data_IF_080214287960
#
_entry.id   IF_080214287960
#
_cell.length_a   1.000
_cell.length_b   1.000
_cell.length_c   1.000
_cell.angle_alpha   90.00
_cell.angle_beta   90.00
_cell.angle_gamma   90.00
#
_symmetry.space_group_name_H-M   'P 1'
#
loop_
_entity.id
_entity.type
_entity.pdbx_description
1 polymer ?
#
# COMPACT_ATOMS: atom_id res chain seq x y z
N UNK A 1 -1.70 15.65 -4.96
CA UNK A 1 -1.81 15.44 -3.98
C UNK A 1 -2.78 14.18 -3.44
N UNK A 2 -3.00 13.95 -2.14
CA UNK A 2 -3.77 12.84 -1.79
C UNK A 2 -5.55 13.25 -2.26
N UNK A 3 -6.05 12.28 -2.43
CA UNK A 3 -7.53 12.87 -2.32
C UNK A 3 -8.20 11.04 -2.80
N UNK A 4 -9.87 11.64 -2.23
CA UNK A 4 -10.76 10.18 -2.04
C UNK A 4 -11.03 10.17 -3.52
N UNK A 5 -11.04 8.43 -3.69
CA UNK A 5 -10.88 8.53 -4.91
C UNK A 5 -12.64 7.49 -5.23
N UNK A 6 -12.89 7.25 -4.28
CA UNK A 6 -14.33 6.04 -4.07
C UNK A 6 -14.06 4.59 -3.91
N UNK A 7 -12.40 4.31 -4.24
CA UNK A 7 -11.94 3.24 -3.95
C UNK A 7 -11.80 2.59 -2.63
N UNK A 8 -12.53 1.70 -1.54
CA UNK A 8 -12.15 1.63 -0.69
C UNK A 8 -11.06 1.26 0.30
N UNK A 9 -9.84 0.20 -0.54
CA UNK A 9 -8.87 0.04 -0.45
C UNK A 9 -7.84 1.27 -0.28
N UNK A 10 -7.86 2.16 -1.36
CA UNK A 10 -6.69 3.42 -0.89
C UNK A 10 -7.59 4.42 -0.43
N UNK A 11 -9.02 4.77 -0.40
CA UNK A 11 -9.31 5.55 0.47
C UNK A 11 -9.03 5.41 2.15
N UNK A 12 -9.34 3.97 2.16
CA UNK A 12 -8.88 3.92 3.81
C UNK A 12 -7.44 4.17 4.18
N UNK A 13 -6.80 3.86 3.19
CA UNK A 13 -5.20 4.30 3.17
C UNK A 13 -5.35 5.71 3.20
N UNK A 14 -5.51 6.17 2.53
CA UNK A 14 -5.78 7.73 2.44
C UNK A 14 -5.85 8.48 3.87
N UNK A 15 -6.52 7.84 4.38
CA UNK A 15 -7.79 8.47 5.74
C UNK A 15 -6.53 8.09 6.42
N UNK A 16 -6.03 6.66 6.51
CA UNK A 16 -4.86 6.46 7.59
C UNK A 16 -4.15 7.12 7.70
N UNK A 17 -3.59 7.45 6.48
CA UNK A 17 -1.96 8.78 6.34
C UNK A 17 -1.87 10.14 6.98
N UNK A 18 -3.72 10.53 6.31
CA UNK A 18 -4.16 11.19 7.07
C UNK A 18 -4.28 11.87 8.20
N UNK A 19 -4.70 10.51 9.22
CA UNK A 19 -5.24 10.77 10.62
C UNK A 19 -3.86 10.31 11.25
N UNK A 20 -2.53 9.76 10.70
CA UNK A 20 -1.63 9.56 10.92
C UNK A 20 -0.78 10.81 11.62
N UNK A 21 -0.66 11.69 10.98
CA UNK A 21 -0.07 12.58 11.26
C UNK A 21 -0.96 13.84 11.04
N UNK A 22 -2.58 13.93 11.92
CA UNK A 22 -3.28 14.69 12.47
C UNK A 22 -3.97 15.67 11.49
N UNK A 23 -3.78 15.64 10.05
CA UNK A 23 -4.19 16.73 9.18
C UNK A 23 -5.75 16.08 8.86
N UNK A 24 -6.97 17.01 8.65
CA UNK A 24 -8.02 16.08 8.45
C UNK A 24 -8.14 16.30 6.47
N UNK A 25 -7.40 17.09 5.68
CA UNK A 25 -7.48 17.36 4.81
C UNK A 25 -6.07 16.44 3.98
N UNK A 26 -7.01 15.50 3.20
CA UNK A 26 -5.54 14.61 2.30
C UNK A 26 -5.11 15.77 1.25
N UNK A 27 -5.71 16.70 1.13
CA UNK A 27 -5.10 17.38 0.18
C UNK A 27 -3.44 18.32 0.46
N UNK A 28 -3.86 18.32 2.18
CA UNK A 28 -2.89 19.05 2.99
C UNK A 28 -1.29 18.37 3.28
N UNK A 29 -1.59 17.13 2.56
CA UNK A 29 0.02 16.34 2.78
C UNK A 29 0.91 16.69 2.31
N UNK A 30 2.43 16.91 2.90
CA UNK A 30 3.36 17.34 2.37
C UNK A 30 4.51 15.75 2.23
N UNK A 31 4.78 15.94 0.91
CA UNK A 31 6.45 14.53 1.11
C UNK A 31 6.60 14.41 2.95
N UNK A 32 7.53 15.54 3.22
CA UNK A 32 7.58 14.98 4.93
C UNK A 32 6.73 14.06 5.76
N UNK A 33 5.05 14.04 5.39
CA UNK A 33 4.39 13.45 6.17
C UNK A 33 4.14 12.45 5.96
N UNK A 34 4.65 12.12 4.14
CA UNK A 34 4.47 10.93 3.85
C UNK A 34 5.82 9.94 4.37
N UNK A 35 6.86 10.84 4.32
CA UNK A 35 7.78 9.86 4.43
C UNK A 35 7.71 9.65 6.25
N UNK A 36 7.23 10.41 7.06
CA UNK A 36 7.36 10.06 7.94
C UNK A 36 6.48 8.43 8.84
N UNK A 37 5.52 8.37 8.02
CA UNK A 37 4.90 7.51 7.41
C UNK A 37 4.91 6.23 7.20
N UNK A 38 6.14 6.04 5.59
CA UNK A 38 7.13 5.71 5.68
C UNK A 38 7.89 4.90 6.05
N UNK A 39 8.59 6.05 7.12
CA UNK A 39 9.22 5.54 8.09
C UNK A 39 8.81 4.69 9.70
N UNK A 40 7.67 4.92 9.63
CA UNK A 40 6.48 3.82 10.93
C UNK A 40 6.65 2.48 9.85
N UNK A 41 5.97 2.46 8.96
CA UNK A 41 5.68 1.06 8.17
C UNK A 41 6.78 0.05 8.06
N UNK A 42 7.84 1.26 7.98
CA UNK A 42 9.43 0.64 7.55
C UNK A 42 9.56 -0.42 9.03
N UNK A 43 9.74 0.23 10.03
CA UNK A 43 10.33 -0.25 11.52
C UNK A 43 9.06 -0.91 12.03
N UNK A 44 7.70 -0.69 12.02
CA UNK A 44 7.00 -1.49 12.99
C UNK A 44 6.52 -2.76 12.42
N UNK A 45 6.45 -2.82 10.99
CA UNK A 45 5.89 -3.82 10.13
C UNK A 45 6.64 -5.50 10.17
N UNK A 46 8.12 -5.34 10.74
CA UNK A 46 8.61 -6.55 11.14
C UNK A 46 8.79 -6.96 12.50
N UNK A 47 7.94 -6.23 13.53
CA UNK A 47 7.65 -6.41 14.85
C UNK A 47 6.54 -7.44 15.34
N UNK A 48 6.34 -7.51 16.10
CA UNK A 48 5.08 -8.53 17.04
C UNK A 48 4.52 -6.98 17.65
N UNK A 49 3.19 -7.24 18.00
CA UNK A 49 2.16 -7.83 17.40
C UNK A 49 1.65 -7.31 16.52
N UNK A 50 2.17 -6.34 15.29
CA UNK A 50 1.73 -5.35 14.54
C UNK A 50 2.03 -6.32 12.80
N UNK A 51 3.12 -7.17 12.61
CA UNK A 51 3.67 -8.18 11.77
C UNK A 51 2.29 -9.49 11.81
N UNK A 52 2.28 -10.37 12.84
CA UNK A 52 1.05 -10.96 12.98
C UNK A 52 -0.32 -10.29 12.42
N UNK A 53 -0.83 -9.65 12.94
CA UNK A 53 -2.05 -8.25 12.28
C UNK A 53 -2.04 -8.11 10.75
N UNK A 54 -1.12 -7.89 10.13
CA UNK A 54 -0.90 -7.24 8.83
C UNK A 54 -0.84 -8.95 8.02
N UNK A 55 -0.56 -9.99 8.71
CA UNK A 55 -0.84 -11.22 7.71
C UNK A 55 -1.89 -11.17 7.65
N UNK A 56 -3.26 -10.79 8.33
CA UNK A 56 -4.43 -10.91 7.69
C UNK A 56 -5.27 -9.96 6.74
N UNK A 57 -4.25 -9.08 6.64
CA UNK A 57 -3.91 -7.89 5.17
C UNK A 57 -3.21 -8.81 4.21
N UNK A 58 -2.57 -8.79 3.87
CA UNK A 58 -0.93 -9.44 2.97
C UNK A 58 -0.56 -10.64 3.63
N UNK A 59 -0.21 -11.53 2.14
CA UNK A 59 0.07 -12.59 2.21
C UNK A 59 1.52 -12.53 3.23
N UNK A 60 2.09 -13.92 3.51
CA UNK A 60 3.35 -14.46 3.72
C UNK A 60 4.58 -13.85 2.89
N UNK A 61 4.14 -13.63 2.33
CA UNK A 61 4.95 -13.65 0.99
C UNK A 61 5.63 -11.49 0.69
N UNK A 62 4.84 -10.78 2.00
CA UNK A 62 4.80 -9.51 2.00
C UNK A 62 5.94 -9.01 2.15
N UNK A 63 6.75 -8.23 2.20
CA UNK A 63 8.46 -7.89 2.48
C UNK A 63 9.12 -7.97 3.79
N UNK A 64 8.05 -7.39 4.79
CA UNK A 64 8.05 -7.67 6.21
C UNK A 64 7.82 -8.82 6.93
N UNK A 65 7.02 -9.86 6.19
CA UNK A 65 6.88 -11.09 6.71
C UNK A 65 7.46 -12.37 5.82
N UNK A 66 8.51 -12.10 4.76
CA UNK A 66 8.64 -13.50 3.93
C UNK A 66 9.94 -13.48 4.33
N UNK A 67 9.97 -15.17 4.85
CA UNK A 67 10.81 -15.90 5.38
C UNK A 67 12.34 -15.70 4.65
N UNK A 68 12.61 -16.18 3.47
CA UNK A 68 13.11 -16.21 2.58
C UNK A 68 14.37 -15.02 2.95
N UNK A 69 13.79 -13.44 3.22
CA UNK A 69 14.28 -12.50 3.79
C UNK A 69 15.19 -12.74 5.26
N UNK A 70 14.81 -13.28 6.08
CA UNK A 70 15.59 -13.54 7.20
C UNK A 70 17.10 -13.22 7.84
N UNK A 71 17.51 -13.91 6.42
CA UNK A 71 18.78 -13.64 6.56
C UNK A 71 19.22 -12.87 5.08
N UNK A 72 18.26 -11.99 4.75
CA UNK A 72 18.94 -11.16 3.77
C UNK A 72 18.48 -9.52 4.14
N UNK A 73 18.71 -9.49 5.23
CA UNK A 73 18.48 -7.82 5.60
C UNK A 73 18.24 -6.40 4.55
N UNK A 74 19.24 -6.87 3.84
CA UNK A 74 19.42 -5.68 2.61
C UNK A 74 18.47 -6.39 1.78
N UNK A 75 18.22 -6.72 1.44
CA UNK A 75 17.00 -7.56 0.27
C UNK A 75 15.69 -6.68 0.88
N UNK A 76 15.45 -7.09 2.06
CA UNK A 76 14.36 -6.38 3.01
C UNK A 76 14.18 -4.74 2.77
N UNK A 77 15.09 -4.45 3.21
CA UNK A 77 15.26 -2.88 3.01
C UNK A 77 14.68 -1.99 1.66
N UNK A 78 15.53 -3.11 0.79
CA UNK A 78 15.23 -2.78 -0.91
C UNK A 78 13.98 -2.62 -0.95
N UNK A 79 13.35 -3.45 -0.49
CA UNK A 79 12.04 -4.22 -0.97
C UNK A 79 10.82 -3.19 -0.39
N UNK A 80 11.70 -2.71 1.07
CA UNK A 80 10.17 -1.39 1.80
C UNK A 80 10.32 -0.64 1.07
N UNK A 81 11.73 -0.03 0.38
CA UNK A 81 12.25 1.46 0.07
C UNK A 81 11.34 1.55 -0.97
N UNK A 82 11.73 0.24 -2.27
CA UNK A 82 10.44 0.50 -3.37
C UNK A 82 8.91 0.61 -3.69
N UNK A 83 8.30 -0.02 -2.07
CA UNK A 83 7.16 -0.09 -2.04
C UNK A 83 6.95 1.23 -1.37
N UNK A 84 7.78 1.88 -0.38
CA UNK A 84 6.99 3.52 0.51
C UNK A 84 7.95 4.53 -0.06
N UNK A 85 8.92 4.32 -0.72
CA UNK A 85 9.54 5.71 -1.08
C UNK A 85 10.44 5.87 -2.88
N UNK A 86 8.78 5.68 -3.21
CA UNK A 86 9.29 5.66 -4.88
C UNK A 86 8.54 6.92 -5.03
N UNK A 87 7.94 7.96 -4.81
CA UNK A 87 7.43 9.05 -5.02
C UNK A 87 8.69 10.08 -5.87
N UNK A 88 9.99 9.72 -5.99
CA UNK A 88 10.54 10.73 -6.86
C UNK A 88 11.26 10.02 -7.88
N UNK A 89 10.64 8.90 -8.08
CA UNK A 89 11.62 7.49 -8.87
C UNK A 89 10.79 7.17 -10.66
N UNK A 90 10.10 8.82 -11.17
CA UNK A 90 9.67 8.46 -12.29
C UNK A 90 8.13 7.85 -12.44
N UNK A 91 7.88 8.01 -13.83
CA UNK A 91 6.99 7.35 -13.93
C UNK A 91 6.24 6.70 -15.00
N UNK A 92 5.90 5.69 -15.53
CA UNK A 92 5.28 4.94 -16.33
C UNK A 92 3.79 5.78 -17.22
N UNK A 93 4.49 5.10 -18.72
CA UNK A 93 2.94 5.55 -19.64
C UNK A 93 1.52 5.15 -18.93
N UNK A 94 1.73 4.03 -18.60
CA UNK A 94 0.24 3.33 -17.26
C UNK A 94 -0.49 4.15 -16.62
N UNK A 95 -1.71 4.09 -16.69
CA UNK A 95 -2.40 4.60 -15.19
C UNK A 95 -2.75 3.64 -14.09
N UNK A 96 -2.49 4.46 -13.05
CA UNK A 96 -3.22 3.62 -11.73
C UNK A 96 -4.35 3.76 -11.12
N UNK A 97 -4.77 2.33 -11.14
CA UNK A 97 -6.45 1.80 -11.44
C UNK A 97 -7.18 2.32 -10.46
N UNK A 98 -6.14 2.92 -8.89
CA UNK A 98 -6.86 3.90 -7.96
C UNK A 98 -6.89 5.39 -8.09
N UNK A 99 -6.11 5.55 -8.68
CA UNK A 99 -6.02 7.30 -8.39
C UNK A 99 -6.28 7.92 -10.45
N UNK A 100 -5.72 6.90 -11.64
CA UNK A 100 -5.59 7.07 -12.70
C UNK A 100 -4.41 7.97 -12.73
N UNK A 101 -3.80 8.50 -12.14
CA UNK A 101 -2.23 9.21 -11.85
C UNK A 101 -1.25 8.39 -12.60
N UNK A 102 -0.55 8.89 -13.34
CA UNK A 102 0.85 8.00 -13.95
C UNK A 102 1.57 6.70 -12.87
N UNK A 103 1.60 5.40 -13.42
CA UNK A 103 1.93 3.90 -12.34
C UNK A 103 3.35 4.88 -12.32
N UNK A 104 3.99 4.16 -11.11
CA UNK A 104 5.73 4.32 -10.56
C UNK A 104 6.45 3.74 -11.68
N UNK A 105 7.57 4.50 -11.98
CA UNK A 105 8.75 3.34 -13.29
C UNK A 105 9.77 2.45 -12.01
N UNK A 106 9.18 2.49 -10.73
CA UNK A 106 9.65 1.32 -9.38
C UNK A 106 8.99 -0.43 -9.81
N UNK A 107 9.79 -0.90 -10.09
CA UNK A 107 9.49 -2.50 -9.88
C UNK A 107 9.01 -2.74 -8.45
N UNK A 108 7.78 -3.31 -8.34
CA UNK A 108 7.65 -3.57 -6.79
C UNK A 108 8.41 -5.15 -6.50
N UNK A 109 8.54 -6.16 -7.85
CA UNK A 109 9.05 -7.28 -7.35
C UNK A 109 10.30 -7.57 -8.49
N UNK A 110 10.72 -8.39 -8.49
CA UNK A 110 11.81 -9.18 -9.28
C UNK A 110 11.69 -9.58 -11.01
N UNK A 111 9.92 -9.71 -10.77
CA UNK A 111 9.44 -10.85 -11.68
C UNK A 111 8.21 -9.89 -12.97
N UNK A 112 7.75 -8.80 -12.12
CA UNK A 112 6.81 -7.85 -12.67
C UNK A 112 7.32 -6.88 -13.46
N UNK A 113 6.92 -6.34 -14.31
CA UNK A 113 7.24 -5.07 -14.62
C UNK A 113 7.18 -3.82 -13.49
N UNK A 114 7.83 -2.55 -13.89
CA UNK A 114 7.71 -1.58 -13.09
C UNK A 114 6.65 -0.85 -12.78
N UNK A 115 5.67 -0.66 -11.66
CA UNK A 115 4.95 -0.58 -11.65
C UNK A 115 3.22 -0.66 -11.39
N UNK A 116 3.79 -2.54 -11.57
CA UNK A 116 2.74 -3.40 -11.14
C UNK A 116 2.82 -4.35 -10.22
N UNK A 117 1.93 -4.42 -9.43
CA UNK A 117 1.27 -4.58 -8.22
C UNK A 117 0.61 -5.91 -8.02
N UNK A 118 0.83 -6.68 -7.32
CA UNK A 118 -0.19 -7.81 -6.81
C UNK A 118 -0.32 -8.39 -5.26
N UNK A 119 -1.17 -9.19 -5.12
CA UNK A 119 -1.53 -9.71 -3.56
C UNK A 119 -0.50 -9.75 -2.20
N UNK A 120 0.69 -9.67 -2.71
CA UNK A 120 2.21 -9.04 -1.96
C UNK A 120 1.92 -7.59 -1.26
N UNK A 121 1.06 -6.78 -2.56
CA UNK A 121 1.22 -5.50 -2.35
C UNK A 121 -0.15 -4.76 -2.22
N UNK A 122 -0.78 -5.65 -2.52
CA UNK A 122 -2.29 -5.18 -2.43
C UNK A 122 -3.08 -6.45 -1.77
N UNK A 123 -3.47 -5.59 -0.48
CA UNK A 123 -4.65 -6.79 -0.21
C UNK A 123 -5.73 -7.59 -1.65
N UNK A 124 -6.33 -8.58 -1.30
CA UNK A 124 -7.31 -9.17 -2.07
C UNK A 124 -6.95 -9.32 -3.68
N UNK A 125 -5.89 -9.08 -3.66
CA UNK A 125 -5.53 -10.16 -5.03
C UNK A 125 -5.07 -10.77 -5.58
N UNK A 126 -5.03 -11.27 -6.72
CA UNK A 126 -4.08 -12.57 -7.10
C UNK A 126 -2.70 -12.74 -7.22
N UNK A 127 -2.33 -14.02 -7.50
CA UNK A 127 -0.63 -14.10 -7.41
C UNK A 127 0.24 -13.53 -8.95
N UNK A 128 1.44 -13.39 -8.89
CA UNK A 128 2.45 -12.87 -9.52
C UNK A 128 2.09 -13.32 -10.82
N UNK A 129 2.09 -14.31 -11.25
CA UNK A 129 1.88 -15.30 -12.25
C UNK A 129 0.42 -15.30 -12.98
N UNK A 130 -0.29 -14.83 -11.94
CA UNK A 130 -1.74 -15.29 -12.92
C UNK A 130 -2.41 -13.92 -13.91
N UNK A 131 -2.64 -14.23 -14.93
CA UNK A 131 -2.80 -13.50 -15.99
C UNK A 131 -4.09 -13.46 -15.90
N UNK A 132 -5.38 -14.25 -16.17
CA UNK A 132 -6.61 -14.52 -16.46
C UNK A 132 -7.54 -13.48 -15.69
N UNK A 133 -7.04 -13.39 -14.29
CA UNK A 133 -8.10 -12.15 -13.78
C UNK A 133 -6.90 -10.38 -13.51
N UNK A 134 -6.67 -10.35 -14.23
CA UNK A 134 -6.19 -8.95 -14.51
C UNK A 134 -6.63 -8.26 -15.64
N UNK A 135 -6.89 -6.72 -16.13
CA UNK A 135 -7.21 -6.62 -17.25
C UNK A 135 -5.74 -6.26 -18.65
N UNK A 136 -6.69 -7.22 -19.63
CA UNK A 136 -5.42 -7.19 -20.78
C UNK A 136 -4.70 -8.20 -21.19
N UNK A 137 -5.02 -9.12 -19.70
CA UNK A 137 -4.34 -10.05 -19.88
C UNK A 137 -2.92 -9.77 -19.23
N UNK A 138 -2.54 -8.69 -18.65
CA UNK A 138 -1.88 -8.64 -17.95
C UNK A 138 -1.61 -8.54 -16.61
N UNK A 139 0.04 -9.54 -16.29
CA UNK A 139 0.20 -9.80 -14.71
C UNK A 139 0.06 -8.11 -14.13
N UNK A 140 -0.41 -8.25 -12.53
CA UNK A 140 -0.68 -6.76 -12.05
C UNK A 140 -1.68 -6.20 -12.70
N UNK A 141 -1.83 -4.80 -11.35
CA UNK A 141 -1.87 -3.84 -11.72
C UNK A 141 -0.89 -2.59 -11.65
N UNK A 142 -1.42 -1.81 -12.41
CA UNK A 142 -1.00 -0.46 -12.26
C UNK A 142 -0.84 0.10 -11.75
N UNK A 143 0.12 0.72 -10.29
CA UNK A 143 0.11 1.55 -9.41
C UNK A 143 0.95 2.71 -9.19
N UNK A 144 0.51 4.03 -8.90
CA UNK A 144 0.88 5.11 -8.73
C UNK A 144 2.01 5.03 -7.43
N UNK A 145 2.90 5.67 -7.23
CA UNK A 145 3.95 5.92 -5.93
C UNK A 145 2.96 6.03 -4.52
N UNK A 146 2.27 6.65 -5.16
CA UNK A 146 1.53 7.30 -3.77
C UNK A 146 0.62 6.57 -3.17
N UNK A 147 -0.22 5.70 -4.20
CA UNK A 147 -1.13 4.80 -4.19
C UNK A 147 -0.63 3.73 -3.59
N UNK A 148 0.66 3.42 -3.72
CA UNK A 148 0.81 2.00 -2.95
C UNK A 148 0.95 1.63 -1.35
N UNK A 149 1.85 3.61 -0.98
CA UNK A 149 2.23 3.79 0.20
C UNK A 149 0.82 3.80 1.20
N UNK A 150 -0.17 4.27 0.16
CA UNK A 150 -2.10 4.26 1.02
C UNK A 150 -2.29 3.08 1.41
N UNK A 151 -1.62 1.99 -0.15
CA UNK A 151 -2.41 0.75 0.30
C UNK A 151 -1.46 -0.11 1.18
N UNK A 152 -0.56 0.22 1.42
CA UNK A 152 0.71 -0.41 2.60
C UNK A 152 0.10 0.02 3.96
N UNK A 153 -0.25 1.46 4.01
CA UNK A 153 -0.96 1.65 5.24
C UNK A 153 -2.26 1.08 5.75
N UNK A 154 -3.70 0.91 4.77
CA UNK A 154 -4.48 0.30 4.54
C UNK A 154 -5.22 -0.47 6.00
N UNK A 155 -4.19 -1.44 5.90
CA UNK A 155 -4.54 -2.04 7.15
C UNK A 155 -4.22 -1.38 8.40
N UNK A 156 -3.81 -0.65 8.55
CA UNK A 156 -3.71 0.23 10.22
C UNK A 156 -5.03 1.08 10.33
N UNK A 157 -5.48 1.58 9.51
CA UNK A 157 -6.94 2.16 9.59
C UNK A 157 -8.51 1.21 9.72
N UNK A 158 -7.92 -0.28 9.80
CA UNK A 158 -8.86 -1.22 10.26
C UNK A 158 -8.77 -1.57 11.19
N UNK A 159 -9.91 -2.00 11.74
CA UNK A 159 -10.02 -3.05 13.13
C UNK A 159 -9.71 -4.24 12.77
N UNK A 160 -9.08 -5.15 13.82
CA UNK A 160 -9.20 -6.61 13.84
C UNK A 160 -10.75 -7.13 14.37
N UNK A 161 -11.66 -7.77 13.39
CA UNK A 161 -12.75 -8.26 14.23
C UNK A 161 -12.48 -9.93 13.78
N UNK A 162 -12.85 -10.71 14.42
CA UNK A 162 -12.85 -12.30 14.34
C UNK A 162 -11.93 -12.98 13.78
N UNK A 163 -10.32 -12.45 13.59
CA UNK A 163 -9.38 -12.85 12.41
C UNK A 163 -9.62 -11.92 11.05
N UNK A 164 -10.22 -11.39 11.10
CA UNK A 164 -10.72 -10.42 9.90
C UNK A 164 -10.18 -9.04 9.89
N UNK A 165 -10.24 -8.04 8.90
CA UNK A 165 -10.05 -6.39 8.80
C UNK A 165 -11.89 -6.27 8.61
N UNK A 166 -11.96 -5.28 9.71
CA UNK A 166 -12.59 -4.38 9.38
C UNK A 166 -12.54 -2.76 8.60
N UNK A 167 -13.10 -2.79 7.66
CA UNK A 167 -13.11 -1.08 7.52
C UNK A 167 -14.10 -0.46 7.31
N UNK A 168 -14.09 0.61 7.32
CA UNK A 168 -15.29 1.67 7.21
C UNK A 168 -15.18 2.51 6.29
N UNK A 169 -15.74 2.91 5.23
CA UNK A 169 -16.00 3.61 3.70
C UNK A 169 -17.15 4.29 4.02
N UNK A 170 -16.96 5.47 3.28
CA UNK A 170 -18.25 6.14 3.43
C UNK A 170 -18.00 7.16 2.21
N UNK A 171 -19.16 7.96 1.76
CA UNK A 171 -19.33 8.97 0.70
C UNK A 171 -18.69 10.15 2.01
N UNK A 172 -19.00 10.10 2.99
CA UNK A 172 -18.84 11.16 3.82
C UNK A 172 -17.45 10.92 4.54
N UNK A 173 -16.36 11.86 4.08
CA UNK A 173 -14.34 11.78 4.53
C UNK A 173 -14.71 12.14 5.48
N UNK A 174 -15.37 12.43 6.86
CA UNK A 174 -15.37 12.60 7.63
C UNK A 174 -15.19 11.46 8.91
N UNK A 175 -16.51 10.67 8.16
CA UNK A 175 -16.47 9.21 8.72
C UNK A 175 -15.65 8.29 8.67
N UNK A 176 -14.71 8.31 7.58
CA UNK A 176 -13.51 7.40 7.15
C UNK A 176 -12.43 7.67 7.78
N UNK A 177 -11.81 9.29 8.22
CA UNK A 177 -11.32 9.76 8.56
C UNK A 177 -11.51 9.58 10.32
N UNK A 178 -12.55 9.77 11.06
CA UNK A 178 -12.81 9.46 12.59
C UNK A 178 -12.52 8.21 12.68
N UNK A 179 -12.72 7.01 11.79
CA UNK A 179 -12.29 5.49 12.01
C UNK A 179 -10.96 4.74 11.85
N UNK A 180 -10.34 5.85 11.06
CA UNK A 180 -8.97 5.71 10.79
C UNK A 180 -7.85 5.94 11.48
#
# INVERSE_FOLDING_TARGET
MLFYTGHPLYDVGVATVTAFVKKRDPAMLTPADLEAVADFIEREYQREPLKSFLGVAFTTNAWFNQPAFANQPQKRKDYARRLLRSLDEGSSEERCVFTGEPATAVAFSDKLPPGRAFRQHVPLLTGEDVINFYPWGDAGLPVAAKAILCLQAFPLGCAKCGGRLLAVHSDNPDLIYDFA
#
